data_IF_416524890000
#
_entry.id   IF_416524890000
#
_cell.length_a   1.000
_cell.length_b   1.000
_cell.length_c   1.000
_cell.angle_alpha   90.00
_cell.angle_beta   90.00
_cell.angle_gamma   90.00
#
_symmetry.space_group_name_H-M   'P 1'
#
loop_
_entity.id
_entity.type
_entity.pdbx_description
1 polymer ?
#
# COMPACT_ATOMS: atom_id res chain seq x y z
N UNK A 1 -3.66 31.68 -30.37
CA UNK A 1 -3.54 30.15 -30.09
C UNK A 1 -4.21 29.69 -29.39
N UNK A 2 -4.82 28.78 -30.26
CA UNK A 2 -5.92 28.05 -29.88
C UNK A 2 -5.43 27.01 -28.62
N UNK A 3 -6.74 27.49 -27.79
CA UNK A 3 -6.48 27.09 -26.42
C UNK A 3 -7.44 25.25 -26.55
N UNK A 4 -7.47 24.90 -27.52
CA UNK A 4 -9.15 23.73 -27.80
C UNK A 4 -8.67 22.24 -27.28
N UNK A 5 -6.63 21.95 -27.16
CA UNK A 5 -6.84 20.69 -26.98
C UNK A 5 -6.10 20.35 -26.04
N UNK A 6 -6.21 19.84 -25.03
CA UNK A 6 -5.26 19.38 -24.16
C UNK A 6 -4.03 18.19 -24.90
N UNK A 7 -3.31 18.28 -24.30
CA UNK A 7 -2.02 17.25 -24.82
C UNK A 7 -2.38 15.70 -24.19
N UNK A 8 -3.18 15.70 -23.37
CA UNK A 8 -3.21 14.42 -22.57
C UNK A 8 -4.22 13.89 -23.56
N UNK A 9 -3.71 12.32 -23.50
CA UNK A 9 -5.53 11.77 -24.40
C UNK A 9 -6.10 11.95 -23.69
N UNK A 10 -7.64 11.72 -24.67
CA UNK A 10 -8.80 11.74 -23.46
C UNK A 10 -9.09 10.66 -22.49
N UNK A 11 -8.59 9.73 -23.37
CA UNK A 11 -8.98 8.42 -22.19
C UNK A 11 -8.40 8.60 -20.86
N UNK A 12 -6.99 9.07 -21.27
CA UNK A 12 -5.82 8.93 -19.74
C UNK A 12 -6.43 10.43 -18.89
N UNK A 13 -6.93 11.21 -19.59
CA UNK A 13 -7.65 12.36 -19.22
C UNK A 13 -8.49 12.13 -18.09
N UNK A 14 -9.58 11.26 -18.89
CA UNK A 14 -10.94 10.84 -17.79
C UNK A 14 -10.45 9.75 -16.72
N UNK A 15 -9.47 8.67 -16.97
CA UNK A 15 -9.03 7.91 -15.92
C UNK A 15 -8.33 8.22 -14.68
N UNK A 16 -7.74 9.64 -15.28
CA UNK A 16 -6.61 10.08 -13.97
C UNK A 16 -7.59 11.30 -13.20
N UNK A 17 -8.77 11.73 -13.83
CA UNK A 17 -9.74 12.54 -13.28
C UNK A 17 -10.32 11.20 -12.34
N UNK A 18 -10.46 10.35 -12.15
CA UNK A 18 -11.24 9.10 -11.57
C UNK A 18 -10.29 8.93 -10.16
N UNK A 19 -9.24 9.20 -9.91
CA UNK A 19 -8.08 8.88 -9.21
C UNK A 19 -7.95 9.99 -7.94
N UNK A 20 -8.94 10.27 -7.33
CA UNK A 20 -8.92 11.24 -6.66
C UNK A 20 -9.14 10.65 -5.23
N UNK A 21 -8.08 11.20 -4.06
CA UNK A 21 -7.55 10.98 -2.78
C UNK A 21 -9.43 10.66 -1.81
N UNK A 22 -9.78 9.58 -1.58
CA UNK A 22 -10.60 9.24 -0.82
C UNK A 22 -10.91 8.10 -0.09
N UNK A 23 -11.42 8.19 0.77
CA UNK A 23 -11.47 6.61 1.92
C UNK A 23 -12.84 6.02 1.61
N UNK A 24 -12.73 4.87 0.78
CA UNK A 24 -14.39 4.27 0.94
C UNK A 24 -14.29 3.31 1.78
N UNK A 25 -15.55 3.13 2.32
CA UNK A 25 -16.31 1.97 3.11
C UNK A 25 -16.73 1.45 2.86
N UNK A 26 -16.84 -0.17 3.18
CA UNK A 26 -17.11 -1.10 3.00
C UNK A 26 -17.54 -2.01 3.60
N UNK A 27 -18.92 -2.30 3.81
CA UNK A 27 -20.23 -3.14 4.91
C UNK A 27 -19.77 -2.53 6.51
N UNK A 28 -19.43 -1.00 6.17
CA UNK A 28 -19.38 0.04 7.59
C UNK A 28 -17.87 -0.29 8.61
N UNK A 29 -16.91 -1.67 7.98
CA UNK A 29 -15.90 -1.82 8.90
C UNK A 29 -14.97 -1.94 7.72
N UNK A 30 -14.79 -2.11 6.43
CA UNK A 30 -13.61 -2.20 5.64
C UNK A 30 -13.42 -0.69 4.89
N UNK A 31 -12.79 0.21 5.27
CA UNK A 31 -12.14 1.07 4.75
C UNK A 31 -11.12 0.95 3.80
N UNK A 32 -10.52 1.45 2.87
CA UNK A 32 -9.67 1.61 1.61
C UNK A 32 -9.23 2.64 1.58
N UNK A 33 -7.93 3.39 1.65
CA UNK A 33 -7.39 4.64 1.11
C UNK A 33 -7.25 4.23 -0.64
N UNK A 34 -8.24 5.20 -1.31
CA UNK A 34 -8.09 5.02 -2.73
C UNK A 34 -7.34 6.98 -3.03
N UNK A 35 -6.24 6.45 -4.17
CA UNK A 35 -5.91 7.46 -4.86
C UNK A 35 -5.00 8.42 -4.03
N UNK A 36 -4.89 8.06 -2.84
CA UNK A 36 -3.70 8.69 -1.90
C UNK A 36 -1.98 8.33 -2.85
N UNK A 37 -1.96 6.88 -3.01
CA UNK A 37 -1.06 6.60 -3.49
C UNK A 37 -1.31 5.93 -5.11
N UNK A 38 -0.27 5.36 -5.56
CA UNK A 38 -0.37 4.55 -6.51
C UNK A 38 -1.05 2.93 -6.59
N UNK A 39 -1.30 2.91 -5.31
CA UNK A 39 -1.93 1.11 -4.48
C UNK A 39 -3.04 1.99 -3.38
N UNK A 40 -3.49 1.09 -2.66
CA UNK A 40 -4.86 1.30 -2.04
C UNK A 40 -3.85 0.72 -0.73
N UNK A 41 -4.22 1.33 0.80
CA UNK A 41 -4.10 1.14 1.77
C UNK A 41 -5.26 0.58 2.84
N UNK A 42 -5.62 -0.76 3.23
CA UNK A 42 -7.20 -1.34 3.67
C UNK A 42 -6.60 -1.44 5.49
N UNK A 43 -7.67 -0.28 5.95
CA UNK A 43 -8.22 -0.75 7.11
C UNK A 43 -8.92 -1.70 7.73
N UNK A 44 -9.43 -2.65 8.19
CA UNK A 44 -10.53 -3.88 8.77
C UNK A 44 -10.63 -3.16 9.99
N UNK A 45 -11.81 -2.65 10.83
CA UNK A 45 -12.32 -3.16 11.92
C UNK A 45 -12.89 -3.46 12.41
N UNK A 46 -11.99 -4.97 13.57
CA UNK A 46 -12.31 -5.42 14.72
C UNK A 46 -13.78 -5.03 15.34
N UNK A 47 -13.92 -5.69 16.88
CA UNK A 47 -14.51 -5.48 17.60
C UNK A 47 -13.60 -4.28 18.80
N UNK A 48 -12.21 -4.64 18.95
CA UNK A 48 -11.45 -3.94 19.75
C UNK A 48 -10.37 -3.65 19.57
N UNK A 49 -9.96 -4.26 17.36
CA UNK A 49 -8.56 -4.20 17.40
C UNK A 49 -8.91 -4.33 15.75
N UNK A 50 -7.60 -3.52 15.25
CA UNK A 50 -8.21 -3.08 13.21
C UNK A 50 -6.66 -3.85 12.78
N UNK A 51 -7.22 -4.65 11.61
CA UNK A 51 -5.97 -4.94 10.75
C UNK A 51 -5.68 -4.20 9.26
N UNK A 52 -4.25 -4.53 9.58
CA UNK A 52 -3.84 -3.12 8.19
C UNK A 52 -3.39 -4.04 6.89
N UNK A 53 -3.87 -3.98 6.13
CA UNK A 53 -3.37 -4.44 4.11
C UNK A 53 -2.77 -3.25 3.69
N UNK A 54 -1.52 -3.34 3.42
CA UNK A 54 -0.05 -2.89 2.85
C UNK A 54 -0.30 -1.02 3.89
N UNK A 55 0.88 -0.81 2.97
CA UNK A 55 1.33 0.34 3.60
C UNK A 55 1.84 1.57 3.14
N UNK A 56 1.51 1.83 1.44
CA UNK A 56 1.19 2.91 0.73
C UNK A 56 2.65 2.99 0.45
N UNK A 57 3.02 3.79 -0.65
CA UNK A 57 4.75 3.92 -1.07
C UNK A 57 5.89 4.92 -0.30
N UNK A 58 5.21 5.67 0.39
CA UNK A 58 6.13 6.46 1.59
C UNK A 58 5.40 6.74 2.73
N UNK A 59 6.30 7.40 3.57
CA UNK A 59 5.67 7.66 4.90
C UNK A 59 4.80 8.68 4.72
N UNK A 60 5.20 9.72 3.78
CA UNK A 60 4.34 10.98 3.39
C UNK A 60 2.74 10.66 3.41
N UNK A 61 2.83 9.68 2.17
CA UNK A 61 1.16 9.48 2.00
C UNK A 61 0.82 8.41 3.57
N UNK A 62 1.66 7.75 3.85
CA UNK A 62 1.03 6.84 5.06
C UNK A 62 0.63 7.59 5.96
N UNK A 63 1.42 8.81 6.51
CA UNK A 63 1.26 9.74 8.07
C UNK A 63 -0.09 10.41 7.52
N UNK A 64 -0.70 10.84 6.62
CA UNK A 64 -2.32 11.44 5.61
C UNK A 64 -2.54 10.08 5.89
N UNK A 65 -2.92 9.03 5.48
CA UNK A 65 -3.81 8.07 5.59
C UNK A 65 -4.18 7.11 6.88
N UNK A 66 -2.78 7.48 7.32
CA UNK A 66 -3.02 6.97 9.00
C UNK A 66 -4.01 8.01 9.89
N UNK A 67 -3.68 9.13 9.55
CA UNK A 67 -4.53 10.64 9.87
C UNK A 67 -5.71 10.65 9.73
N UNK A 68 -6.13 9.95 8.68
CA UNK A 68 -7.45 9.97 7.91
C UNK A 68 -8.02 8.34 8.73
N UNK A 69 -7.27 7.39 8.66
CA UNK A 69 -7.92 6.27 9.83
C UNK A 69 -8.48 6.28 11.06
N UNK A 70 -7.32 8.01 11.87
CA UNK A 70 -7.59 7.41 13.27
C UNK A 70 -8.75 8.70 13.40
N UNK A 71 -9.44 9.37 12.25
CA UNK A 71 -10.86 10.21 12.43
C UNK A 71 -12.18 8.71 12.67
N UNK A 72 -11.83 7.68 12.07
CA UNK A 72 -13.09 6.95 11.61
C UNK A 72 -12.78 5.72 13.02
N UNK A 73 -12.00 5.32 13.61
CA UNK A 73 -11.32 4.91 14.96
C UNK A 73 -10.52 4.73 15.08
N UNK A 74 -10.48 4.58 17.06
CA UNK A 74 -9.09 4.48 17.58
C UNK A 74 -8.94 3.24 17.97
N UNK A 75 -9.45 2.30 17.65
CA UNK A 75 -9.00 0.54 17.87
C UNK A 75 -7.46 0.53 17.37
N UNK A 76 -6.61 -0.15 18.20
CA UNK A 76 -4.98 0.20 18.00
C UNK A 76 -5.24 -1.31 16.92
N UNK A 77 -4.60 -0.51 15.99
CA UNK A 77 -4.32 -1.70 14.76
C UNK A 77 -2.97 -3.13 15.70
N UNK A 78 -3.75 -4.42 15.38
CA UNK A 78 -2.92 -5.35 15.73
C UNK A 78 -2.02 -6.31 14.67
N UNK A 79 -2.24 -5.87 13.71
CA UNK A 79 -2.29 -7.08 12.29
C UNK A 79 -2.01 -6.20 11.40
N UNK A 80 -0.90 -5.97 10.87
CA UNK A 80 -0.38 -5.54 9.42
C UNK A 80 0.10 -6.70 8.52
N UNK A 81 -0.60 -6.57 7.67
CA UNK A 81 -0.68 -8.05 6.50
C UNK A 81 0.08 -6.98 5.29
N UNK A 82 1.28 -7.75 4.61
CA UNK A 82 1.52 -7.24 3.25
C UNK A 82 1.36 -8.22 2.64
N UNK A 83 0.73 -7.26 1.46
CA UNK A 83 0.52 -9.32 0.35
C UNK A 83 1.75 -8.82 -0.39
N UNK A 84 2.50 -8.02 -1.02
CA UNK A 84 3.89 -8.71 -1.78
C UNK A 84 4.91 -7.86 -1.31
N UNK A 85 6.27 -8.09 -1.67
CA UNK A 85 7.30 -7.15 -1.23
C UNK A 85 7.52 -5.61 -1.67
N UNK A 86 6.86 -5.55 -3.26
CA UNK A 86 6.91 -4.00 -3.79
C UNK A 86 6.62 -2.78 -2.82
N UNK A 87 8.04 -1.71 -2.81
CA UNK A 87 7.78 -0.76 -2.41
C UNK A 87 6.89 -0.07 -1.90
N UNK A 88 5.61 -0.02 -2.25
CA UNK A 88 4.69 0.89 -2.75
C UNK A 88 3.56 0.16 -1.24
N UNK A 89 3.77 -1.32 -1.33
CA UNK A 89 2.92 -2.15 -0.34
C UNK A 89 3.60 -2.13 1.39
N UNK A 90 4.83 -2.06 1.33
CA UNK A 90 5.55 -1.76 2.79
C UNK A 90 6.46 -1.32 3.41
N UNK A 91 6.26 0.32 2.28
CA UNK A 91 7.20 1.23 2.85
C UNK A 91 6.66 2.51 4.08
N UNK A 92 5.44 2.16 4.17
CA UNK A 92 4.50 3.22 4.54
C UNK A 92 4.50 2.79 5.97
N UNK A 93 5.13 1.67 6.79
CA UNK A 93 4.54 0.83 8.15
C UNK A 93 4.62 1.72 8.75
N UNK A 94 6.10 2.02 9.39
CA UNK A 94 6.11 3.20 10.54
C UNK A 94 5.21 4.24 10.45
N UNK A 95 4.08 4.75 9.80
CA UNK A 95 3.33 5.91 10.21
C UNK A 95 2.35 5.02 10.76
N UNK A 96 2.15 3.16 10.89
CA UNK A 96 1.04 2.94 11.48
C UNK A 96 1.03 2.84 12.89
N UNK A 97 2.33 2.59 13.18
CA UNK A 97 3.09 1.68 14.47
C UNK A 97 4.47 1.65 14.67
N UNK A 98 4.33 1.53 15.82
CA UNK A 98 5.75 2.13 16.30
C UNK A 98 6.78 0.71 16.95
N UNK A 99 8.07 0.99 16.90
CA UNK A 99 8.93 0.17 17.47
C UNK A 99 8.83 -0.59 18.81
N UNK A 100 8.27 0.18 19.58
CA UNK A 100 7.61 -0.13 20.59
C UNK A 100 6.72 -1.63 20.95
N UNK A 101 5.55 -1.15 20.10
CA UNK A 101 4.39 -1.77 19.97
C UNK A 101 5.11 -3.00 19.38
N UNK A 102 6.18 -3.04 18.42
CA UNK A 102 6.73 -4.04 17.58
C UNK A 102 7.53 -5.31 19.14
N UNK A 103 8.40 -3.95 19.73
CA UNK A 103 9.32 -4.59 20.52
C UNK A 103 8.15 -5.29 21.66
N UNK A 104 6.90 -4.96 21.85
CA UNK A 104 6.01 -5.40 23.05
C UNK A 104 5.46 -6.60 22.75
N UNK A 105 5.94 -6.51 21.36
CA UNK A 105 5.03 -8.19 20.58
C UNK A 105 2.93 -7.87 20.47
N UNK A 106 2.31 -6.48 20.36
CA UNK A 106 1.15 -5.85 20.44
C UNK A 106 1.03 -5.87 18.86
N UNK A 107 1.50 -5.75 18.36
CA UNK A 107 1.47 -5.97 16.80
C UNK A 107 2.18 -6.90 15.88
N UNK A 108 1.28 -7.91 15.32
CA UNK A 108 2.04 -8.73 14.22
C UNK A 108 1.71 -8.42 12.71
N UNK A 109 3.67 -7.99 12.30
CA UNK A 109 3.62 -7.71 10.35
C UNK A 109 3.52 -9.36 10.29
N UNK A 110 2.91 -9.40 9.13
CA UNK A 110 2.77 -10.82 8.82
C UNK A 110 2.83 -10.85 6.77
N UNK A 111 3.88 -11.70 6.56
CA UNK A 111 4.52 -11.09 5.18
C UNK A 111 4.48 -13.15 5.11
N UNK A 112 4.89 -12.51 3.65
CA UNK A 112 5.30 -14.62 3.22
C UNK A 112 6.72 -14.56 3.30
N UNK A 113 7.00 -16.03 3.33
CA UNK A 113 8.51 -16.46 3.95
C UNK A 113 9.39 -15.56 2.71
N UNK A 114 9.78 -15.58 1.57
CA UNK A 114 10.52 -15.00 0.80
C UNK A 114 10.88 -13.58 0.96
N UNK A 115 9.31 -13.02 1.24
CA UNK A 115 9.13 -11.54 1.36
C UNK A 115 10.84 -10.38 1.23
N UNK A 116 11.27 -10.49 2.70
CA UNK A 116 12.40 -9.77 2.65
C UNK A 116 13.13 -10.21 1.74
N UNK A 117 13.69 -11.10 1.72
CA UNK A 117 14.54 -11.21 0.20
C UNK A 117 14.28 -10.98 -0.31
N UNK A 118 12.74 -11.04 -1.42
CA UNK A 118 12.69 -9.64 -1.93
C UNK A 118 12.43 -8.43 -2.00
N UNK A 119 12.27 -8.31 -0.98
CA UNK A 119 12.92 -6.58 -0.55
C UNK A 119 14.04 -6.77 -0.54
N UNK A 120 15.32 -7.46 -0.07
CA UNK A 120 17.12 -6.93 -0.06
C UNK A 120 17.05 -6.65 -1.73
N UNK A 121 16.77 -7.57 -2.54
CA UNK A 121 16.89 -8.06 -3.73
C UNK A 121 16.71 -6.59 -4.86
N UNK A 122 15.56 -6.11 -4.46
CA UNK A 122 15.58 -4.95 -5.19
C UNK A 122 15.67 -3.44 -4.61
N UNK A 123 16.30 -3.54 -3.31
CA UNK A 123 16.58 -2.57 -2.55
C UNK A 123 18.13 -2.61 -3.08
N UNK A 124 18.90 -3.12 -3.24
CA UNK A 124 20.26 -3.94 -2.89
C UNK A 124 21.02 -4.17 -4.48
N UNK A 125 20.41 -5.62 -5.09
CA UNK A 125 20.90 -5.87 -6.23
C UNK A 125 20.63 -5.24 -7.71
N UNK A 126 19.46 -4.90 -7.72
CA UNK A 126 18.97 -4.57 -8.92
C UNK A 126 18.64 -2.83 -8.68
N UNK A 127 18.90 -2.40 -6.95
CA UNK A 127 18.00 -1.00 -7.52
C UNK A 127 18.68 0.18 -8.63
N UNK A 128 20.02 0.08 -9.02
CA UNK A 128 20.85 1.36 -10.30
C UNK A 128 19.55 0.93 -11.47
N UNK A 129 19.10 0.06 -11.60
CA UNK A 129 18.81 -0.66 -12.58
C UNK A 129 16.85 -0.54 -12.80
N UNK A 130 16.34 -0.93 -11.28
CA UNK A 130 15.35 -0.47 -11.51
C UNK A 130 15.41 0.80 -10.93
N UNK A 131 15.71 1.63 -10.51
CA UNK A 131 15.52 3.02 -9.91
C UNK A 131 15.69 3.71 -11.57
N UNK A 132 16.50 3.61 -12.52
CA UNK A 132 16.69 4.47 -13.31
C UNK A 132 15.41 4.24 -14.95
N UNK A 133 14.74 2.90 -14.76
CA UNK A 133 14.17 2.88 -15.22
C UNK A 133 12.93 3.36 -14.59
N UNK A 134 12.68 2.96 -13.43
CA UNK A 134 11.14 3.71 -12.73
C UNK A 134 10.88 4.99 -12.80
N UNK A 135 12.03 6.13 -12.69
CA UNK A 135 12.18 7.11 -13.37
C UNK A 135 11.36 7.51 -14.65
N UNK A 136 11.29 6.59 -15.52
CA UNK A 136 11.05 7.12 -16.81
C UNK A 136 9.41 6.20 -16.77
N UNK A 137 9.31 5.27 -16.39
CA UNK A 137 7.76 4.78 -16.31
C UNK A 137 6.89 5.55 -15.44
N UNK A 138 7.17 5.82 -14.39
CA UNK A 138 6.56 6.78 -13.81
C UNK A 138 6.39 8.50 -14.14
N UNK A 139 7.87 8.82 -14.73
CA UNK A 139 7.97 10.19 -15.07
C UNK A 139 7.86 11.11 -14.10
N UNK A 140 8.87 10.49 -13.02
CA UNK A 140 9.14 11.07 -11.74
C UNK A 140 9.66 12.93 -12.12
N UNK A 141 10.62 12.53 -13.22
CA UNK A 141 11.78 13.72 -13.36
C UNK A 141 10.75 14.87 -13.98
N UNK A 142 9.47 14.69 -14.60
CA UNK A 142 8.46 15.40 -15.30
C UNK A 142 7.81 16.21 -14.57
N UNK A 143 7.17 17.63 -14.95
CA UNK A 143 6.43 18.36 -14.29
C UNK A 143 5.09 17.82 -14.31
N UNK A 144 4.31 18.44 -13.13
CA UNK A 144 3.11 17.62 -12.83
C UNK A 144 1.95 18.10 -14.04
N UNK A 145 1.14 17.61 -14.68
CA UNK A 145 0.06 18.64 -15.48
C UNK A 145 -0.14 17.80 -17.07
N UNK A 146 -0.59 19.06 -17.95
CA UNK A 146 -0.80 18.31 -19.19
C UNK A 146 0.39 18.43 -19.80
N UNK A 147 1.39 19.13 -19.85
CA UNK A 147 2.85 19.62 -20.51
C UNK A 147 4.37 17.87 -19.54
N UNK A 148 3.30 16.83 -18.90
CA UNK A 148 4.59 16.28 -18.04
C UNK A 148 3.96 15.26 -18.00
N UNK A 149 3.99 15.13 -16.53
CA UNK A 149 3.00 13.66 -15.88
C UNK A 149 1.37 13.85 -15.52
N UNK A 150 0.69 13.08 -15.81
CA UNK A 150 -0.64 13.20 -15.06
C UNK A 150 -1.33 12.18 -14.57
N UNK A 151 0.15 11.19 -14.40
CA UNK A 151 -0.22 9.78 -13.08
C UNK A 151 0.40 8.36 -13.69
N UNK A 152 0.35 7.80 -12.78
CA UNK A 152 0.86 6.37 -12.78
C UNK A 152 0.10 4.99 -13.70
N UNK A 153 -1.28 5.72 -13.89
CA UNK A 153 -1.58 4.43 -14.60
C UNK A 153 -2.76 3.98 -13.74
N UNK A 154 -2.12 3.02 -12.67
CA UNK A 154 -2.67 2.84 -11.53
C UNK A 154 -3.05 3.69 -10.30
N UNK A 155 -2.47 5.06 -10.42
CA UNK A 155 -2.87 6.07 -8.81
C UNK A 155 -2.16 7.29 -9.66
N UNK A 156 -2.39 8.15 -8.65
CA UNK A 156 -1.70 9.75 -9.03
C UNK A 156 -0.25 9.43 -9.35
N UNK A 157 0.52 11.15 -9.96
CA UNK A 157 1.64 11.45 -10.18
C UNK A 157 2.24 10.96 -8.73
N UNK A 158 3.52 9.30 -8.88
CA UNK A 158 4.25 9.02 -8.31
C UNK A 158 5.46 10.07 -7.53
N UNK A 159 5.48 10.53 -6.29
CA UNK A 159 7.20 11.26 -6.42
C UNK A 159 7.72 10.15 -5.41
N UNK A 160 9.11 10.37 -5.51
CA UNK A 160 10.07 9.64 -4.03
C UNK A 160 10.20 10.11 -3.04
N UNK A 161 9.92 9.33 -2.22
CA UNK A 161 9.65 9.82 -0.62
C UNK A 161 10.41 9.12 0.43
N UNK A 162 9.71 9.47 1.69
CA UNK A 162 10.93 8.57 2.92
C UNK A 162 10.16 7.02 2.49
N UNK A 163 11.16 6.29 3.05
CA UNK A 163 10.76 4.84 3.20
C UNK A 163 11.29 4.08 4.42
N UNK A 164 10.40 3.40 4.67
CA UNK A 164 10.95 2.96 5.97
C UNK A 164 10.53 1.18 5.62
N UNK A 165 11.03 0.63 6.32
CA UNK A 165 10.29 -1.34 6.61
C UNK A 165 10.35 -1.88 7.56
N UNK A 166 9.72 -2.57 7.85
CA UNK A 166 9.17 -3.38 9.13
C UNK A 166 9.51 -5.17 8.85
N UNK A 167 10.64 -5.76 9.39
CA UNK A 167 10.36 -7.41 8.54
C UNK A 167 9.27 -8.06 8.79
N UNK A 168 8.63 -8.63 8.35
CA UNK A 168 7.48 -9.65 9.19
C UNK A 168 8.14 -10.26 10.25
N UNK A 169 6.97 -10.23 11.40
CA UNK A 169 7.18 -11.07 12.61
C UNK A 169 6.84 -12.42 12.92
N UNK A 170 5.72 -12.41 11.40
CA UNK A 170 5.11 -14.14 11.52
C UNK A 170 5.39 -14.10 9.60
N UNK A 171 5.45 -15.03 9.37
CA UNK A 171 5.57 -15.45 7.82
C UNK A 171 4.97 -16.71 7.69
N UNK A 172 4.63 -16.90 6.20
CA UNK A 172 3.63 -18.03 5.69
C UNK A 172 4.12 -18.20 4.90
N UNK A 173 3.91 -19.73 4.23
CA UNK A 173 4.59 -20.46 2.70
C UNK A 173 2.98 -20.27 1.68
N UNK A 174 2.20 -21.13 2.09
CA UNK A 174 1.35 -20.86 0.98
C UNK A 174 -0.20 -20.55 1.50
N UNK A 175 -0.45 -20.90 3.01
CA UNK A 175 -1.80 -20.29 3.44
C UNK A 175 -1.60 -19.55 5.02
N UNK A 176 -2.08 -18.89 5.27
CA UNK A 176 -2.07 -18.55 6.88
C UNK A 176 -3.59 -18.19 7.28
N UNK A 177 -3.93 -18.66 8.47
CA UNK A 177 -5.69 -18.05 9.07
C UNK A 177 -5.15 -17.28 10.34
N UNK A 178 -5.78 -16.42 10.58
CA UNK A 178 -5.76 -15.89 11.14
C UNK A 178 -7.07 -15.05 12.11
N UNK A 179 -7.37 -14.34 13.20
CA UNK A 179 -8.35 -13.51 13.70
C UNK A 179 -7.62 -12.28 14.48
N UNK A 180 -8.59 -10.85 14.42
CA UNK A 180 -7.77 -10.04 15.06
C UNK A 180 -9.09 -9.45 14.99
N UNK A 181 -9.49 -9.22 16.68
CA UNK A 181 -10.79 -8.41 17.21
C UNK A 181 -12.06 -8.68 16.40
N UNK A 182 -12.19 -10.38 16.47
CA UNK A 182 -13.04 -11.12 16.05
C UNK A 182 -13.62 -11.31 14.57
N UNK A 183 -12.50 -10.37 13.73
CA UNK A 183 -12.18 -10.68 12.62
C UNK A 183 -11.51 -12.18 12.03
N UNK A 184 -11.88 -12.26 11.23
CA UNK A 184 -11.49 -13.98 10.46
C UNK A 184 -11.08 -13.76 9.67
N UNK A 185 -9.62 -13.94 8.79
CA UNK A 185 -9.22 -13.75 7.56
C UNK A 185 -8.29 -14.93 7.29
N UNK A 186 -8.24 -15.47 5.59
CA UNK A 186 -7.02 -16.21 5.66
C UNK A 186 -6.36 -15.32 4.53
N UNK A 187 -5.00 -15.59 4.45
CA UNK A 187 -3.56 -15.29 3.64
C UNK A 187 -3.77 -16.51 2.52
N UNK A 188 -3.84 -16.55 1.07
CA UNK A 188 -3.60 -17.12 0.18
C UNK A 188 -2.32 -16.63 -1.13
N UNK A 189 -1.49 -17.57 -1.05
CA UNK A 189 -0.78 -17.16 -1.76
C UNK A 189 -0.49 -17.30 -3.42
N UNK A 190 -0.82 -16.29 -4.23
CA UNK A 190 -1.55 -15.90 -5.39
C UNK A 190 -0.03 -15.71 -5.94
N UNK A 191 0.78 -16.15 -6.70
CA UNK A 191 1.72 -15.65 -7.59
C UNK A 191 1.75 -15.13 -8.78
N UNK A 192 1.33 -13.88 -9.18
CA UNK A 192 1.04 -13.35 -10.18
C UNK A 192 1.80 -11.80 -10.80
N UNK A 193 1.81 -10.84 -9.92
CA UNK A 193 2.73 -9.44 -10.13
C UNK A 193 4.36 -10.21 -9.31
N UNK A 194 4.07 -10.67 -8.36
CA UNK A 194 5.56 -11.15 -8.06
C UNK A 194 5.56 -12.87 -7.27
N UNK A 195 6.15 -13.30 -7.03
CA UNK A 195 6.28 -14.80 -7.08
C UNK A 195 5.62 -14.72 -5.24
N UNK A 196 6.14 -13.39 -4.33
CA UNK A 196 5.35 -13.54 -3.19
C UNK A 196 4.06 -13.49 -2.90
N UNK A 197 3.56 -13.00 -4.09
CA UNK A 197 1.95 -12.23 -3.81
C UNK A 197 0.93 -13.32 -3.05
N UNK A 198 0.25 -12.45 -2.17
CA UNK A 198 -1.39 -13.12 -1.73
C UNK A 198 -2.48 -12.38 -2.12
N UNK A 199 -3.44 -13.20 -1.62
CA UNK A 199 -4.85 -12.47 -1.14
C UNK A 199 -4.88 -12.59 -0.23
N UNK A 200 -6.22 -11.90 0.87
CA UNK A 200 -6.68 -11.68 2.14
C UNK A 200 -7.79 -11.96 1.56
N UNK A 201 -8.96 -13.36 2.28
CA UNK A 201 -9.94 -13.14 2.52
C UNK A 201 -10.42 -13.78 3.74
N UNK A 202 -11.73 -12.61 3.95
CA UNK A 202 -12.79 -12.52 4.91
C UNK A 202 -14.05 -13.23 5.24
N UNK A 203 -13.87 -14.64 5.21
CA UNK A 203 -15.09 -15.52 4.85
C UNK A 203 -16.46 -15.23 5.53
N UNK A 204 -16.22 -14.40 6.23
CA UNK A 204 -17.69 -13.67 7.19
C UNK A 204 -18.46 -12.79 6.89
N UNK A 205 -17.76 -11.83 6.23
CA UNK A 205 -17.96 -10.74 5.68
C UNK A 205 -19.00 -10.76 4.58
#
# INVERSE_FOLDING_TARGET
>A
MDKSRSSVHPELARHQDSMKPEIHTLKGHIHFAFGYSVVNCTLIEGDDACILVDTLTSMETAEIVAGEFKKITEKPIKTVIYTHFHADHVSGTKAFITDEQLAAGDVEVIGQEDLTDHVVRDVGLIAPILGRRAMYQFGMRLPIGENGTVGAGLGPPQRPGRRTFVAPTKTFGKFYEGETGGIIFEIHLIPSETEDQCAVWLPKQ
#
